data_IF_185754647503
#
_entry.id   IF_185754647503
#
_cell.length_a   1.000
_cell.length_b   1.000
_cell.length_c   1.000
_cell.angle_alpha   90.00
_cell.angle_beta   90.00
_cell.angle_gamma   90.00
#
_symmetry.space_group_name_H-M   'P 1'
#
loop_
_entity.id
_entity.type
_entity.pdbx_description
1 polymer ?
#
# COMPACT_ATOMS: atom_id res chain seq x y z
N UNK A 1 12.05 17.99 -3.33
CA UNK A 1 10.29 18.43 -3.58
C UNK A 1 10.64 17.55 -5.12
N UNK A 2 11.05 17.91 -5.96
CA UNK A 2 10.47 17.15 -7.61
C UNK A 2 10.33 15.55 -7.37
N UNK A 3 11.25 14.97 -6.98
CA UNK A 3 10.80 13.65 -7.09
C UNK A 3 9.29 13.11 -6.08
N UNK A 4 9.21 13.72 -5.45
CA UNK A 4 7.70 13.50 -4.41
C UNK A 4 6.57 13.47 -5.18
N UNK A 5 6.70 14.86 -5.80
CA UNK A 5 5.59 14.90 -6.73
C UNK A 5 5.44 14.20 -7.76
N UNK A 6 6.41 13.42 -8.66
CA UNK A 6 6.79 12.82 -9.25
C UNK A 6 6.02 11.22 -8.76
N UNK A 7 6.50 10.50 -7.98
CA UNK A 7 6.13 9.50 -7.01
C UNK A 7 4.92 9.90 -6.73
N UNK A 8 4.19 10.65 -6.08
CA UNK A 8 2.33 10.96 -6.25
C UNK A 8 1.65 10.86 -7.11
N UNK A 9 2.40 11.74 -7.91
CA UNK A 9 1.53 11.51 -9.36
C UNK A 9 1.57 9.85 -10.07
N UNK A 10 3.11 9.14 -10.39
CA UNK A 10 2.89 7.95 -10.55
C UNK A 10 2.01 7.06 -9.78
N UNK A 11 2.06 7.18 -8.45
CA UNK A 11 1.01 6.69 -7.59
C UNK A 11 -0.41 6.47 -7.81
N UNK A 12 -0.84 7.84 -7.97
CA UNK A 12 -2.11 8.04 -8.10
C UNK A 12 -3.01 7.21 -9.19
N UNK A 13 -2.04 7.41 -10.57
CA UNK A 13 -2.54 6.94 -11.74
C UNK A 13 -2.08 5.49 -11.79
N UNK A 14 -1.03 4.67 -11.33
CA UNK A 14 -1.02 3.57 -11.11
C UNK A 14 -2.75 3.06 -10.21
N UNK A 15 -3.10 3.80 -9.36
CA UNK A 15 -4.19 2.98 -8.21
C UNK A 15 -5.26 3.23 -9.36
N UNK A 16 -5.35 4.25 -9.72
CA UNK A 16 -6.81 4.90 -10.62
C UNK A 16 -6.78 3.24 -12.15
N UNK A 17 -5.52 3.06 -12.75
CA UNK A 17 -5.41 2.11 -13.38
C UNK A 17 -5.59 0.28 -13.07
N UNK A 18 -5.23 0.32 -11.95
CA UNK A 18 -5.88 -0.89 -11.18
C UNK A 18 -7.11 -1.13 -11.08
N UNK A 19 -7.76 0.36 -10.06
CA UNK A 19 -9.18 0.22 -9.96
C UNK A 19 -9.87 0.09 -11.01
N UNK A 20 -9.80 0.55 -12.20
CA UNK A 20 -10.35 1.54 -13.05
C UNK A 20 -10.50 -0.26 -14.33
N UNK A 21 -8.97 -0.81 -14.44
CA UNK A 21 -9.01 -1.87 -15.71
C UNK A 21 -9.18 -2.81 -15.53
N UNK A 22 -8.00 -3.56 -14.00
CA UNK A 22 -7.82 -4.53 -13.68
C UNK A 22 -8.51 -5.50 -12.65
N UNK A 23 -9.48 -4.18 -11.35
CA UNK A 23 -10.20 -5.00 -10.51
C UNK A 23 -11.39 -5.06 -10.80
N UNK A 24 -11.63 -6.83 -11.06
CA UNK A 24 -12.75 -6.93 -11.48
C UNK A 24 -12.74 -7.86 -12.83
N UNK A 25 -12.05 -7.56 -13.33
CA UNK A 25 -11.82 -8.17 -14.86
C UNK A 25 -10.82 -8.89 -15.02
N UNK A 26 -9.54 -8.59 -13.99
CA UNK A 26 -8.54 -9.91 -14.18
C UNK A 26 -8.51 -10.63 -13.15
N UNK A 27 -7.93 -11.46 -12.74
CA UNK A 27 -7.81 -12.20 -11.66
C UNK A 27 -6.71 -11.44 -10.53
N UNK A 28 -6.82 -11.32 -9.47
CA UNK A 28 -5.96 -10.38 -8.64
C UNK A 28 -5.11 -11.51 -8.41
N UNK A 29 -4.63 -12.58 -8.38
CA UNK A 29 -3.37 -13.31 -8.04
C UNK A 29 -2.32 -13.28 -9.59
N UNK A 30 -2.73 -13.57 -10.61
CA UNK A 30 -2.31 -13.55 -12.13
C UNK A 30 -1.99 -11.43 -11.99
N UNK A 31 -2.64 -10.81 -12.01
CA UNK A 31 -1.98 -9.35 -11.69
C UNK A 31 -0.97 -8.78 -10.93
N UNK A 32 -1.05 -9.87 -9.96
CA UNK A 32 -0.05 -9.22 -8.78
C UNK A 32 1.47 -9.95 -9.29
N UNK A 33 0.97 -11.35 -9.78
CA UNK A 33 2.16 -12.53 -10.40
C UNK A 33 2.76 -11.60 -11.47
N UNK A 34 2.13 -10.77 -12.44
CA UNK A 34 2.35 -10.26 -13.97
C UNK A 34 3.35 -9.02 -13.41
N UNK A 35 2.50 -8.00 -12.02
CA UNK A 35 3.36 -6.98 -11.74
C UNK A 35 4.88 -7.06 -10.87
N UNK A 36 4.82 -8.22 -10.17
CA UNK A 36 5.96 -8.75 -9.40
C UNK A 36 6.99 -9.30 -10.38
N UNK A 37 6.73 -10.14 -11.55
CA UNK A 37 7.64 -10.80 -12.81
C UNK A 37 8.20 -9.74 -13.07
N UNK A 38 7.18 -8.74 -13.89
CA UNK A 38 7.36 -7.46 -14.93
C UNK A 38 8.63 -6.69 -14.08
N UNK A 39 8.31 -6.20 -13.02
CA UNK A 39 9.57 -5.19 -12.04
C UNK A 39 10.70 -6.18 -11.69
N UNK A 40 10.64 -7.65 -11.20
CA UNK A 40 12.07 -8.24 -11.63
C UNK A 40 12.29 -8.28 -12.81
N UNK A 41 11.99 -8.48 -13.85
CA UNK A 41 13.13 -8.32 -14.71
C UNK A 41 13.58 -6.55 -14.94
N UNK A 42 12.89 -5.97 -14.51
CA UNK A 42 13.23 -4.41 -14.79
C UNK A 42 14.45 -4.40 -14.03
N UNK A 43 14.51 -4.83 -12.56
CA UNK A 43 15.46 -4.71 -11.98
C UNK A 43 16.77 -6.18 -12.05
N UNK A 44 16.56 -6.77 -12.35
CA UNK A 44 17.92 -7.63 -12.57
C UNK A 44 18.76 -7.61 -12.65
N UNK A 45 18.94 -6.49 -14.22
CA UNK A 45 20.37 -6.25 -14.88
C UNK A 45 20.92 -5.38 -13.90
N UNK A 46 19.81 -4.66 -12.72
CA UNK A 46 20.69 -3.97 -11.57
C UNK A 46 21.63 -4.43 -10.62
N UNK A 47 20.99 -5.56 -9.93
CA UNK A 47 21.08 -6.66 -9.59
C UNK A 47 22.62 -6.81 -9.57
N UNK A 48 23.93 -6.44 -8.45
CA UNK A 48 25.44 -6.86 -8.45
C UNK A 48 25.57 -7.57 -7.85
N UNK A 49 25.71 -8.78 -8.02
CA UNK A 49 26.08 -10.76 -7.54
C UNK A 49 27.07 -10.01 -6.62
N UNK A 50 27.88 -8.94 -6.15
CA UNK A 50 28.92 -8.20 -5.44
C UNK A 50 28.06 -8.20 -3.46
N UNK A 51 26.95 -8.01 -4.08
CA UNK A 51 25.98 -7.43 -2.48
C UNK A 51 25.33 -8.70 -2.08
N UNK A 52 24.84 -9.89 -2.85
CA UNK A 52 24.28 -11.11 -2.80
C UNK A 52 24.73 -11.84 -1.53
N UNK A 53 24.90 -11.29 -0.07
CA UNK A 53 25.08 -12.01 1.00
C UNK A 53 23.12 -13.14 1.48
N UNK A 54 23.62 -14.46 1.27
CA UNK A 54 22.90 -15.53 0.99
C UNK A 54 22.06 -15.19 2.45
N UNK A 55 22.41 -15.11 3.42
CA UNK A 55 21.50 -14.32 4.48
C UNK A 55 20.33 -13.47 4.45
N UNK A 56 21.28 -12.10 3.78
CA UNK A 56 20.33 -10.87 3.44
C UNK A 56 19.58 -11.09 2.28
N UNK A 57 19.95 -12.39 1.51
CA UNK A 57 18.98 -13.10 0.07
C UNK A 57 17.30 -13.18 0.82
N UNK A 58 17.49 -13.83 1.52
CA UNK A 58 16.58 -14.89 2.55
C UNK A 58 15.88 -13.79 2.63
N UNK A 59 16.28 -12.82 3.71
CA UNK A 59 15.65 -12.14 4.79
C UNK A 59 14.98 -10.85 3.44
N UNK A 60 15.72 -10.43 2.72
CA UNK A 60 15.10 -9.32 1.96
C UNK A 60 13.40 -9.77 1.03
N UNK A 61 14.02 -11.57 0.48
CA UNK A 61 13.03 -12.12 -0.07
C UNK A 61 11.33 -12.52 0.43
N UNK A 62 11.93 -13.12 2.04
CA UNK A 62 10.81 -13.29 3.04
C UNK A 62 9.90 -11.82 3.15
N UNK A 63 10.64 -10.79 3.04
CA UNK A 63 10.41 -9.55 3.32
C UNK A 63 9.36 -9.18 2.34
N UNK A 64 9.73 -9.33 1.28
CA UNK A 64 9.20 -9.16 0.00
C UNK A 64 7.91 -9.56 -0.60
N UNK A 65 8.01 -11.21 -0.44
CA UNK A 65 6.89 -11.72 -0.39
C UNK A 65 5.93 -11.61 0.13
N UNK A 66 5.95 -10.59 1.51
CA UNK A 66 5.05 -10.63 2.82
C UNK A 66 4.83 -9.18 2.36
N UNK A 67 5.77 -7.98 1.77
CA UNK A 67 5.16 -6.58 1.40
C UNK A 67 4.43 -6.81 0.22
N UNK A 68 5.32 -7.23 -1.15
CA UNK A 68 4.37 -7.31 -2.48
C UNK A 68 3.73 -7.96 -2.34
N UNK A 69 3.72 -9.66 -2.02
CA UNK A 69 2.86 -10.76 -2.10
C UNK A 69 1.42 -10.30 -1.82
N UNK A 70 1.57 -11.12 -0.39
CA UNK A 70 0.23 -11.02 0.61
C UNK A 70 -0.43 -9.58 0.22
N UNK A 71 0.26 -8.20 0.37
CA UNK A 71 0.24 -6.73 0.38
C UNK A 71 -1.22 -6.60 -0.43
N UNK A 72 -0.49 -6.68 -1.55
CA UNK A 72 -1.02 -6.78 -2.99
C UNK A 72 -2.67 -7.66 -3.18
N UNK A 73 -2.20 -9.02 -2.45
CA UNK A 73 -3.62 -9.39 -2.69
C UNK A 73 -4.58 -8.86 -2.00
N UNK A 74 -4.65 -8.64 -0.93
CA UNK A 74 -5.48 -7.99 0.12
C UNK A 74 -5.97 -6.58 -0.69
N UNK A 75 -5.11 -5.82 -1.10
CA UNK A 75 -5.25 -4.53 -1.79
C UNK A 75 -5.96 -4.91 -3.10
N UNK A 76 -5.56 -5.74 -4.30
CA UNK A 76 -6.49 -6.17 -5.19
C UNK A 76 -8.38 -6.82 -5.04
N UNK A 77 -7.97 -7.34 -3.64
CA UNK A 77 -9.51 -7.84 -2.91
C UNK A 77 -10.15 -6.84 -2.65
N UNK A 78 -9.77 -5.73 -1.87
CA UNK A 78 -9.92 -4.17 -1.36
C UNK A 78 -11.38 -3.73 -2.69
N UNK A 79 -10.49 -3.69 -3.98
CA UNK A 79 -11.54 -2.91 -5.05
C UNK A 79 -12.65 -3.73 -5.48
N UNK A 80 -13.10 -4.69 -5.14
CA UNK A 80 -14.16 -5.54 -5.22
C UNK A 80 -15.48 -5.71 -4.22
N UNK A 81 -14.83 -5.06 -3.15
CA UNK A 81 -15.63 -4.45 -2.32
C UNK A 81 -15.64 -3.05 -2.05
N UNK A 82 -14.70 -2.18 -2.11
CA UNK A 82 -14.79 -0.76 -2.14
C UNK A 82 -14.42 -0.23 -3.83
N UNK A 83 -14.21 0.73 -4.11
CA UNK A 83 -14.84 2.17 -4.73
C UNK A 83 -13.40 2.62 -4.81
N UNK A 84 -12.44 2.76 -5.99
CA UNK A 84 -11.09 3.47 -5.57
C UNK A 84 -11.11 4.64 -5.04
N UNK A 85 -11.86 5.49 -4.80
CA UNK A 85 -11.75 6.34 -3.25
C UNK A 85 -11.30 6.21 -2.49
N UNK A 86 -12.14 5.24 -1.87
CA UNK A 86 -12.80 4.42 -0.58
C UNK A 86 -11.37 3.65 -0.10
N UNK A 87 -10.80 2.83 -1.49
CA UNK A 87 -9.51 2.09 -1.21
C UNK A 87 -8.71 3.42 -0.43
N UNK A 88 -8.51 4.34 -1.23
CA UNK A 88 -7.36 5.51 -1.05
C UNK A 88 -7.51 6.18 0.04
N UNK A 89 -8.70 6.36 0.69
CA UNK A 89 -9.26 6.84 2.14
C UNK A 89 -8.89 5.98 2.98
N UNK A 90 -8.87 4.87 2.76
CA UNK A 90 -8.88 3.71 3.78
C UNK A 90 -6.75 3.99 3.69
N UNK A 91 -5.93 3.58 3.10
CA UNK A 91 -4.81 3.92 3.13
C UNK A 91 -4.36 4.96 3.84
N UNK A 92 -5.08 5.96 3.76
CA UNK A 92 -4.31 7.36 4.72
C UNK A 92 -4.37 6.78 5.84
N UNK A 93 -4.92 5.92 6.84
CA UNK A 93 -4.24 5.36 8.26
C UNK A 93 -3.21 4.92 8.06
N UNK A 94 -2.75 4.75 7.20
CA UNK A 94 -1.10 4.01 7.21
C UNK A 94 0.06 4.75 7.86
N UNK A 95 -0.08 6.78 7.99
CA UNK A 95 0.94 7.18 9.05
C UNK A 95 0.62 7.15 10.23
N UNK A 96 -0.78 6.69 10.81
CA UNK A 96 -1.04 6.53 11.88
C UNK A 96 -0.23 5.42 12.57
N UNK A 97 -0.47 3.95 11.89
CA UNK A 97 0.06 3.01 12.68
C UNK A 97 1.80 3.14 12.22
N UNK A 98 2.22 3.82 10.85
CA UNK A 98 3.48 3.78 10.93
C UNK A 98 3.98 4.72 12.28
N UNK A 99 3.23 5.87 12.51
CA UNK A 99 4.09 6.49 13.82
C UNK A 99 4.12 5.52 15.36
N UNK A 100 2.77 4.82 15.46
CA UNK A 100 2.34 4.33 16.57
C UNK A 100 3.68 3.21 16.75
N UNK A 101 3.49 2.56 15.52
CA UNK A 101 4.64 1.55 15.71
C UNK A 101 6.27 2.11 16.01
N UNK A 102 6.51 2.95 15.43
CA UNK A 102 7.89 3.58 15.40
C UNK A 102 8.20 4.26 16.54
N UNK A 103 6.94 4.62 17.04
CA UNK A 103 7.11 5.26 18.75
C UNK A 103 7.08 4.23 19.86
N UNK A 104 7.01 2.90 19.18
CA UNK A 104 6.67 1.88 20.24
C UNK A 104 8.08 1.15 20.22
N UNK A 105 8.73 1.02 19.20
CA UNK A 105 9.78 0.29 18.74
C UNK A 105 10.76 1.28 19.57
N UNK A 106 10.57 2.60 19.48
CA UNK A 106 11.97 3.60 20.39
C UNK A 106 11.86 3.90 21.97
N UNK A 107 10.71 3.54 22.33
CA UNK A 107 10.11 3.47 23.64
C UNK A 107 9.88 5.20 23.76
N UNK A 108 9.81 6.13 22.40
CA UNK A 108 9.60 7.11 22.70
C UNK A 108 8.25 7.94 21.97
N UNK A 109 7.40 8.78 22.81
CA UNK A 109 6.06 8.47 22.24
C UNK A 109 6.22 10.21 21.76
N UNK A 110 6.44 10.53 20.64
CA UNK A 110 6.30 11.65 19.62
C UNK A 110 4.69 12.24 19.07
N UNK A 111 4.08 12.95 19.79
CA UNK A 111 2.54 13.54 19.65
C UNK A 111 2.77 14.24 18.62
N UNK A 112 4.05 15.14 18.17
CA UNK A 112 3.99 16.29 16.86
C UNK A 112 3.14 14.94 15.37
N UNK A 113 3.82 14.16 15.24
CA UNK A 113 3.86 13.15 14.49
C UNK A 113 2.31 12.74 14.42
N UNK A 114 1.60 12.38 15.66
CA UNK A 114 0.47 11.60 15.55
C UNK A 114 -0.45 12.77 15.22
N UNK A 115 -0.41 13.67 15.36
CA UNK A 115 -1.22 14.88 15.52
C UNK A 115 -1.18 15.15 13.79
N UNK A 116 -0.20 15.22 13.17
CA UNK A 116 -0.04 15.39 11.98
C UNK A 116 -0.88 13.83 11.05
N UNK A 117 -0.48 12.98 11.29
CA UNK A 117 -1.55 11.77 10.80
C UNK A 117 -2.78 11.56 11.66
N UNK A 118 -3.36 12.15 12.29
CA UNK A 118 -4.71 12.18 12.75
C UNK A 118 -5.71 13.68 11.80
N UNK A 119 -4.66 14.64 11.77
CA UNK A 119 -5.33 15.53 10.26
C UNK A 119 -5.09 14.92 9.49
N UNK A 120 -4.28 14.85 8.61
CA UNK A 120 -4.47 13.69 7.69
C UNK A 120 -6.04 12.99 7.37
N UNK A 121 -6.37 12.29 8.58
CA UNK A 121 -7.09 11.12 8.27
C UNK A 121 -8.69 12.17 8.31
N UNK A 122 -8.48 12.81 9.50
CA UNK A 122 -9.59 14.16 9.19
C UNK A 122 -10.16 14.65 7.58
N UNK A 123 -8.71 15.03 7.66
CA UNK A 123 -9.27 15.64 6.12
C UNK A 123 -9.63 14.97 5.02
N UNK A 124 -9.16 13.30 4.80
CA UNK A 124 -9.99 12.42 3.81
C UNK A 124 -11.04 12.30 4.86
N UNK A 125 -11.57 11.97 6.04
CA UNK A 125 -12.91 11.79 6.09
C UNK A 125 -13.93 12.44 5.77
N UNK A 126 -13.64 14.08 5.40
CA UNK A 126 -14.55 14.73 4.98
C UNK A 126 -14.57 14.76 3.73
N UNK A 127 -13.77 14.44 2.95
CA UNK A 127 -14.04 14.14 1.20
C UNK A 127 -15.31 12.74 1.01
N UNK A 128 -15.31 11.85 1.78
CA UNK A 128 -16.49 10.99 1.50
C UNK A 128 -16.48 9.97 2.98
N UNK A 129 -17.93 10.88 3.37
CA UNK A 129 -19.03 10.21 4.57
C UNK A 129 -19.25 9.75 3.87
N UNK A 130 -19.94 8.63 3.34
CA UNK A 130 -21.24 7.81 2.50
C UNK A 130 -21.80 6.80 3.85
N UNK A 131 -22.63 6.59 4.32
CA UNK A 131 -23.07 5.44 5.54
C UNK A 131 -22.73 4.36 5.29
N UNK A 132 -22.32 3.88 6.55
CA UNK A 132 -21.39 2.39 6.85
C UNK A 132 -22.34 1.57 6.44
N UNK A 133 -22.33 0.76 5.24
CA UNK A 133 -23.04 -0.73 4.90
C UNK A 133 -21.86 -1.96 5.24
N UNK A 134 -21.91 -2.88 5.22
CA UNK A 134 -21.50 -4.11 5.49
C UNK A 134 -20.27 -3.89 4.43
N UNK A 135 -20.70 -3.85 3.25
CA UNK A 135 -19.26 -4.42 2.46
C UNK A 135 -17.96 -3.23 2.24
N UNK A 136 -18.48 -1.66 3.17
CA UNK A 136 -17.89 -1.08 3.69
C UNK A 136 -17.09 -1.71 4.49
N UNK A 137 -17.38 -2.08 5.78
CA UNK A 137 -16.82 -2.03 7.00
C UNK A 137 -16.04 -3.21 6.26
N UNK A 138 -16.17 -4.43 6.04
CA UNK A 138 -15.82 -5.74 4.91
C UNK A 138 -14.33 -5.21 4.25
N UNK A 139 -14.91 -4.40 3.49
CA UNK A 139 -13.21 -3.59 2.88
C UNK A 139 -12.42 -3.10 3.47
N UNK A 140 -12.38 -1.79 4.72
CA UNK A 140 -11.63 -1.19 5.82
C UNK A 140 -10.79 -2.16 6.38
N UNK A 141 -11.46 -3.95 6.84
CA UNK A 141 -10.52 -4.61 7.37
C UNK A 141 -9.86 -5.08 6.53
N UNK A 142 -10.02 -5.35 5.21
CA UNK A 142 -9.48 -6.37 3.80
C UNK A 142 -8.15 -4.76 3.49
N UNK A 143 -8.36 -3.61 3.50
CA UNK A 143 -7.28 -2.75 3.36
C UNK A 143 -6.49 -2.68 4.23
N UNK A 144 -6.60 -2.72 5.74
CA UNK A 144 -5.78 -2.74 6.91
C UNK A 144 -4.77 -3.71 6.71
#
# INVERSE_FOLDING_TARGET
MNYLIGVTLLWSFSFSLIGVYLAGQVDAYFSVLTRIALASLVFLPFLRRRWLRPDLVIKLMALGAIQLGIMYLFYYHSFLLLTVPEVLVFTIFTPIYVTLIHDLLEGRFKPTYLWGALLAVLGAAVIRFDGLTESYVMGFLVVQ
#
